data_IF_951415266674
#
_entry.id   IF_951415266674
#
_cell.length_a   1.000
_cell.length_b   1.000
_cell.length_c   1.000
_cell.angle_alpha   90.00
_cell.angle_beta   90.00
_cell.angle_gamma   90.00
#
_symmetry.space_group_name_H-M   'P 1'
#
loop_
_entity.id
_entity.type
_entity.pdbx_description
1 polymer ?
#
# COMPACT_ATOMS: atom_id res chain seq x y z
N UNK A 1 1.13 -20.53 -3.72
CA UNK A 1 1.61 -19.39 -3.31
C UNK A 1 1.94 -18.73 -3.81
N UNK A 2 1.26 -17.94 -4.77
CA UNK A 2 1.83 -16.65 -5.34
C UNK A 2 2.23 -15.42 -4.73
N UNK A 3 3.10 -15.58 -4.34
CA UNK A 3 3.70 -14.61 -3.53
C UNK A 3 3.33 -13.25 -4.85
N UNK A 4 2.64 -12.23 -4.38
CA UNK A 4 2.50 -10.98 -5.37
C UNK A 4 4.23 -10.34 -5.66
N UNK A 5 4.85 -10.09 -6.54
CA UNK A 5 5.99 -9.70 -6.75
C UNK A 5 5.81 -8.29 -6.71
N UNK A 6 5.58 -7.38 -5.55
CA UNK A 6 6.19 -6.01 -5.62
C UNK A 6 7.01 -5.36 -6.45
N UNK A 7 7.50 -4.52 -7.42
CA UNK A 7 8.71 -4.17 -7.62
C UNK A 7 9.31 -2.60 -7.74
N UNK A 8 7.99 -2.19 -7.37
CA UNK A 8 8.36 -1.17 -7.13
C UNK A 8 7.69 0.12 -5.68
N UNK A 9 7.95 0.48 -4.53
CA UNK A 9 7.22 0.80 -3.57
C UNK A 9 7.61 2.54 -3.48
N UNK A 10 6.46 3.23 -3.58
CA UNK A 10 7.22 4.50 -3.44
C UNK A 10 6.41 5.00 -2.52
N UNK A 11 6.29 5.77 -1.13
CA UNK A 11 6.28 6.51 -0.27
C UNK A 11 6.03 7.78 -0.36
N UNK A 12 5.11 8.93 -0.11
CA UNK A 12 5.17 10.23 -0.26
C UNK A 12 4.41 10.66 0.97
N UNK A 13 4.58 11.51 2.07
CA UNK A 13 3.96 11.74 3.07
C UNK A 13 2.95 13.03 2.99
N UNK A 14 1.70 13.17 2.73
CA UNK A 14 0.79 14.20 2.61
C UNK A 14 0.26 14.82 3.81
N UNK A 15 0.21 16.20 3.61
CA UNK A 15 0.16 17.01 4.88
C UNK A 15 -1.18 16.98 5.71
N UNK A 16 -1.83 15.64 5.91
CA UNK A 16 -3.01 15.24 6.34
C UNK A 16 -2.86 13.88 7.22
N UNK A 17 -1.56 13.90 7.16
CA UNK A 17 -1.12 12.20 7.44
C UNK A 17 -1.48 11.57 6.94
N UNK A 18 -1.61 11.12 5.69
CA UNK A 18 -1.97 10.74 4.47
C UNK A 18 -0.73 10.20 3.95
N UNK A 19 -0.41 9.14 3.71
CA UNK A 19 0.53 8.98 2.68
C UNK A 19 -0.17 8.28 1.43
N UNK A 20 0.75 8.60 0.15
CA UNK A 20 0.67 8.55 -0.81
C UNK A 20 1.77 6.93 -1.14
N UNK A 21 1.46 5.91 -1.68
CA UNK A 21 1.94 4.75 -2.24
C UNK A 21 1.73 4.34 -3.46
N UNK A 22 2.50 4.23 -4.51
CA UNK A 22 2.74 3.72 -5.85
C UNK A 22 3.36 2.37 -5.65
N UNK A 23 2.47 1.18 -6.28
CA UNK A 23 2.98 0.01 -6.55
C UNK A 23 2.87 -0.85 -7.93
N UNK A 24 3.82 -1.71 -7.75
CA UNK A 24 4.21 -2.42 -9.50
C UNK A 24 3.35 -3.94 -8.83
N UNK A 25 2.41 -4.32 -9.19
CA UNK A 25 2.08 -5.34 -9.00
C UNK A 25 2.46 -6.50 -10.65
N UNK A 26 3.04 -7.57 -10.37
CA UNK A 26 2.90 -8.52 -11.87
C UNK A 26 3.02 -7.30 -13.31
N UNK A 27 3.73 -6.44 -12.95
CA UNK A 27 3.93 -5.33 -14.15
C UNK A 27 2.47 -4.27 -14.12
N UNK A 28 1.32 -4.50 -13.58
CA UNK A 28 0.93 -3.31 -13.55
C UNK A 28 0.69 -2.15 -12.53
N UNK A 29 0.15 -0.98 -12.46
CA UNK A 29 1.03 -0.21 -11.85
C UNK A 29 -0.53 0.35 -11.02
N UNK A 30 -0.29 0.28 -9.22
CA UNK A 30 -1.23 0.26 -8.52
C UNK A 30 -1.16 1.65 -7.79
N UNK A 31 -1.82 2.60 -7.39
CA UNK A 31 -1.29 3.97 -6.36
C UNK A 31 -2.76 3.53 -5.71
N UNK A 32 -2.17 3.94 -4.04
CA UNK A 32 -3.43 4.62 -3.06
C UNK A 32 -3.16 5.30 -2.14
N UNK A 33 -3.55 5.57 -1.17
CA UNK A 33 -3.16 6.42 0.21
C UNK A 33 -3.43 5.56 1.38
N UNK A 34 -2.53 5.40 1.86
CA UNK A 34 -3.20 5.01 3.56
C UNK A 34 -3.00 6.45 4.29
N UNK A 35 -3.95 6.12 5.17
CA UNK A 35 -5.06 7.21 6.21
C UNK A 35 -3.68 6.79 8.04
N UNK A 36 -2.91 7.82 7.93
CA UNK A 36 -2.74 7.19 9.55
C UNK A 36 -3.86 7.04 10.48
N UNK A 37 -4.62 8.43 10.94
CA UNK A 37 -6.25 8.60 11.59
C UNK A 37 -6.56 7.71 11.81
N UNK A 38 -7.14 6.32 10.33
CA UNK A 38 -7.84 5.22 11.04
C UNK A 38 -7.51 4.61 10.61
N UNK A 39 -5.62 3.58 10.27
CA UNK A 39 -4.94 2.82 9.65
C UNK A 39 -5.50 2.27 8.75
N UNK A 40 -6.21 2.82 7.85
CA UNK A 40 -7.38 2.58 6.81
C UNK A 40 -6.59 2.94 5.29
N UNK A 41 -6.36 2.05 4.23
CA UNK A 41 -5.93 2.00 3.07
C UNK A 41 -6.83 2.09 2.07
N UNK A 42 -7.19 2.97 1.14
CA UNK A 42 -7.80 3.36 -0.03
C UNK A 42 -7.07 3.27 -1.26
N UNK A 43 -7.46 2.27 -2.06
CA UNK A 43 -6.79 2.20 -3.73
C UNK A 43 -7.61 2.99 -4.35
N UNK A 44 -6.89 3.34 -5.51
CA UNK A 44 -7.26 4.55 -6.61
C UNK A 44 -7.71 3.68 -7.50
N UNK A 45 -8.48 4.05 -8.71
CA UNK A 45 -8.31 2.92 -9.76
C UNK A 45 -7.61 3.00 -10.99
N UNK A 46 -6.81 1.66 -11.79
CA UNK A 46 -7.53 0.50 -10.93
C UNK A 46 -7.40 0.09 -9.70
N UNK A 47 -8.14 -0.89 -9.23
CA UNK A 47 -7.90 -1.36 -7.85
C UNK A 47 -7.36 -2.74 -7.62
N UNK A 48 -6.72 -3.29 -7.37
CA UNK A 48 -6.39 -4.54 -7.49
C UNK A 48 -7.20 -5.07 -6.74
N UNK A 49 -8.07 -5.34 -5.76
CA UNK A 49 -9.56 -6.14 -5.21
C UNK A 49 -10.21 -6.59 -6.38
N UNK A 50 -10.79 -5.93 -7.64
CA UNK A 50 -11.01 -6.35 -9.01
C UNK A 50 -11.00 -8.08 -9.66
N UNK A 51 -9.03 -7.82 -9.56
CA UNK A 51 -8.57 -9.05 -10.08
C UNK A 51 -8.11 -10.37 -9.52
N UNK A 52 -9.41 -11.14 -8.95
CA UNK A 52 -8.94 -12.03 -8.05
C UNK A 52 -7.43 -11.99 -7.04
N UNK A 53 -6.70 -11.02 -6.75
CA UNK A 53 -5.62 -10.70 -5.61
C UNK A 53 -6.26 -10.17 -4.58
N UNK A 54 -7.59 -10.59 -4.15
CA UNK A 54 -7.90 -10.04 -2.36
C UNK A 54 -6.95 -10.56 -1.62
N UNK A 55 -6.68 -11.93 -1.28
CA UNK A 55 -5.96 -12.61 -0.15
C UNK A 55 -4.04 -11.65 -0.28
N UNK A 56 -3.81 -11.52 -1.79
CA UNK A 56 -2.29 -10.67 -1.96
C UNK A 56 -2.40 -9.18 -1.52
N UNK A 57 -3.80 -8.83 -1.07
CA UNK A 57 -3.76 -6.98 -1.08
C UNK A 57 -3.84 -7.74 0.69
N UNK A 58 -4.71 -8.24 0.93
CA UNK A 58 -4.31 -7.78 2.24
C UNK A 58 -2.96 -8.13 3.18
N UNK A 59 -2.04 -8.94 2.58
CA UNK A 59 -0.52 -8.73 2.36
C UNK A 59 0.19 -7.83 2.16
N UNK A 60 -0.12 -7.25 1.57
CA UNK A 60 0.45 -5.71 0.38
C UNK A 60 0.10 -4.51 1.76
N UNK A 61 -1.68 -4.61 1.98
CA UNK A 61 -1.78 -3.58 3.11
C UNK A 61 -1.33 -3.65 4.38
N UNK A 62 -0.76 -5.44 5.00
CA UNK A 62 0.23 -5.13 6.56
C UNK A 62 1.48 -5.01 5.87
N UNK A 63 1.80 -5.13 4.92
CA UNK A 63 3.43 -4.64 4.84
C UNK A 63 3.48 -3.03 4.59
N UNK A 64 2.35 -2.35 4.36
CA UNK A 64 2.40 -1.02 3.92
C UNK A 64 2.18 -0.34 5.43
N UNK A 65 1.48 -1.05 6.41
CA UNK A 65 1.31 -0.47 7.69
C UNK A 65 2.39 -0.70 8.41
N UNK A 66 3.10 -1.99 8.16
CA UNK A 66 4.02 -2.10 8.83
C UNK A 66 5.47 -1.60 8.67
N UNK A 67 5.52 -1.01 7.42
CA UNK A 67 6.45 -0.20 7.16
C UNK A 67 6.08 1.38 7.75
N UNK A 68 4.91 2.25 7.64
CA UNK A 68 4.73 3.09 8.41
C UNK A 68 4.24 3.16 10.11
N UNK A 69 4.52 2.29 10.20
CA UNK A 69 4.52 1.70 11.95
C UNK A 69 5.85 2.06 12.36
N UNK A 70 7.06 1.62 11.27
CA UNK A 70 8.60 1.83 11.43
C UNK A 70 8.92 3.13 11.15
N UNK A 71 8.63 3.76 10.66
CA UNK A 71 9.29 5.16 10.05
C UNK A 71 8.65 5.96 10.87
N UNK A 72 7.55 5.94 11.82
CA UNK A 72 7.15 6.96 12.66
C UNK A 72 8.05 7.10 14.39
N UNK A 73 8.16 5.37 13.88
CA UNK A 73 9.95 5.77 15.58
C UNK A 73 10.89 6.82 15.25
N UNK A 74 11.12 8.02 15.31
CA UNK A 74 12.42 8.02 15.82
C UNK A 74 12.51 7.40 17.06
N UNK A 75 13.76 7.09 17.52
CA UNK A 75 15.06 6.63 18.64
C UNK A 75 15.32 8.31 18.57
#
# INVERSE_FOLDING_TARGET
MEDFIVTREVFEHLPHGKIHFELTIEGKDYEGQYHYANGKITWFNPQPKSEDHDASIDAVEKKIKKIMIKQDYPH
#
